data_IF_236463015723
#
_entry.id   IF_236463015723
#
_cell.length_a   1.000
_cell.length_b   1.000
_cell.length_c   1.000
_cell.angle_alpha   90.00
_cell.angle_beta   90.00
_cell.angle_gamma   90.00
#
_symmetry.space_group_name_H-M   'P 1'
#
loop_
_entity.id
_entity.type
_entity.pdbx_description
1 polymer ?
#
# COMPACT_ATOMS: atom_id res chain seq x y z
N UNK A 1 22.80 -9.59 63.15
CA UNK A 1 21.84 -9.01 62.44
C UNK A 1 20.57 -9.09 63.09
N UNK A 2 19.90 -7.45 63.03
CA UNK A 2 18.89 -6.97 63.55
C UNK A 2 17.72 -7.77 62.69
N UNK A 3 16.78 -8.31 63.66
CA UNK A 3 15.56 -9.18 62.54
C UNK A 3 14.64 -8.08 62.28
N UNK A 4 14.85 -7.11 62.48
CA UNK A 4 13.89 -5.71 62.14
C UNK A 4 14.22 -5.17 60.83
N UNK A 5 15.62 -5.57 60.94
CA UNK A 5 16.10 -5.36 59.41
C UNK A 5 15.89 -5.86 58.09
N UNK A 6 15.60 -7.33 58.45
CA UNK A 6 15.29 -8.40 57.98
C UNK A 6 13.85 -7.74 57.17
N UNK A 7 12.73 -7.76 57.97
CA UNK A 7 11.53 -7.30 57.84
C UNK A 7 11.34 -6.35 56.70
N UNK A 8 12.16 -4.72 56.96
CA UNK A 8 11.75 -3.70 56.78
C UNK A 8 12.40 -4.33 55.11
N UNK A 9 13.58 -4.79 55.00
CA UNK A 9 14.08 -5.06 53.05
C UNK A 9 12.98 -6.42 52.54
N UNK A 10 12.69 -7.52 53.39
CA UNK A 10 11.66 -7.81 52.37
C UNK A 10 10.09 -7.57 51.91
N UNK A 11 9.81 -6.36 52.76
CA UNK A 11 8.41 -5.69 52.36
C UNK A 11 8.98 -4.39 51.31
N UNK A 12 10.06 -3.98 51.87
CA UNK A 12 10.60 -3.02 50.60
C UNK A 12 10.83 -3.82 49.19
N UNK A 13 11.35 -4.96 49.35
CA UNK A 13 11.37 -5.83 47.74
C UNK A 13 10.19 -6.26 47.22
N UNK A 14 9.23 -6.16 48.32
CA UNK A 14 8.09 -6.82 47.80
C UNK A 14 7.25 -5.67 47.31
N UNK A 15 7.35 -4.40 47.81
CA UNK A 15 6.81 -3.03 47.24
C UNK A 15 7.27 -2.82 45.72
N UNK A 16 8.85 -3.55 46.04
CA UNK A 16 9.38 -2.91 44.12
C UNK A 16 9.00 -3.71 43.69
N UNK A 17 8.73 -4.81 43.94
CA UNK A 17 8.19 -6.04 42.55
C UNK A 17 7.00 -5.52 42.32
N UNK A 18 6.18 -5.51 43.44
CA UNK A 18 4.33 -5.15 42.71
C UNK A 18 4.45 -3.72 42.15
N UNK A 19 5.56 -2.78 42.58
CA UNK A 19 5.28 -1.67 41.59
C UNK A 19 5.86 -1.60 40.41
N UNK A 20 6.82 -2.49 40.06
CA UNK A 20 7.55 -2.60 38.94
C UNK A 20 6.65 -4.02 37.88
N UNK A 21 5.83 -4.86 38.34
CA UNK A 21 5.28 -5.29 37.72
C UNK A 21 3.94 -4.28 37.20
N UNK A 22 3.53 -3.36 37.89
CA UNK A 22 2.24 -2.68 37.68
C UNK A 22 2.11 -1.49 36.37
N UNK A 23 4.04 -1.13 36.78
CA UNK A 23 4.57 -0.12 35.61
C UNK A 23 4.56 -1.14 34.39
N UNK A 24 4.79 -2.08 34.53
CA UNK A 24 5.12 -3.22 33.54
C UNK A 24 3.54 -3.14 32.73
N UNK A 25 2.64 -3.53 33.03
CA UNK A 25 1.22 -3.95 32.59
C UNK A 25 0.44 -2.95 31.72
N UNK A 26 0.69 -1.43 32.91
CA UNK A 26 0.45 -0.53 32.22
C UNK A 26 0.99 0.50 31.34
N UNK A 27 1.96 -0.18 31.04
CA UNK A 27 3.05 0.11 29.87
C UNK A 27 2.36 -1.01 28.56
N UNK A 28 2.97 -1.68 28.90
CA UNK A 28 2.51 -3.25 28.05
C UNK A 28 0.98 -2.83 27.22
N UNK A 29 0.14 -2.02 27.69
CA UNK A 29 -1.57 -2.37 27.45
C UNK A 29 -1.71 -1.25 26.46
N UNK A 30 -0.75 -0.28 26.69
CA UNK A 30 -0.41 0.98 25.79
C UNK A 30 0.80 0.19 24.54
N UNK A 31 1.23 -0.60 24.12
CA UNK A 31 1.93 -0.54 23.04
C UNK A 31 1.20 -2.13 22.83
N UNK A 32 0.82 -2.74 23.36
CA UNK A 32 -0.15 -3.86 22.43
C UNK A 32 -1.56 -3.53 21.75
N UNK A 33 -1.95 -2.27 21.68
CA UNK A 33 -2.95 -1.79 20.88
C UNK A 33 -2.84 -1.03 20.27
N UNK A 34 -1.73 -0.46 19.93
CA UNK A 34 -0.79 0.13 18.86
C UNK A 34 0.52 -1.00 17.39
N UNK A 35 0.33 -1.76 18.67
CA UNK A 35 1.15 -3.20 17.76
C UNK A 35 0.06 -3.80 17.00
N UNK A 36 -1.30 -4.26 17.09
CA UNK A 36 -2.42 -4.56 16.86
C UNK A 36 -2.69 -3.66 15.41
N UNK A 37 -2.85 -2.21 15.65
CA UNK A 37 -3.09 -1.76 14.99
C UNK A 37 -2.19 -1.74 13.83
N UNK A 38 -0.69 -1.59 13.83
CA UNK A 38 -0.12 -1.48 13.17
C UNK A 38 0.24 -2.94 12.67
N UNK A 39 -0.20 -4.06 13.12
CA UNK A 39 -0.20 -5.35 12.42
C UNK A 39 -1.30 -5.45 11.31
N UNK A 40 -2.75 -4.79 11.96
CA UNK A 40 -4.03 -4.35 10.69
C UNK A 40 -3.68 -3.50 9.48
N UNK A 41 -2.43 -2.12 9.77
CA UNK A 41 -2.05 -1.52 8.79
C UNK A 41 -1.36 -2.40 8.01
N UNK A 42 -0.21 -3.35 8.21
CA UNK A 42 0.71 -3.42 7.45
C UNK A 42 0.16 -4.78 6.93
N UNK A 43 -1.07 -5.74 6.77
CA UNK A 43 -1.91 -6.53 6.85
C UNK A 43 -2.20 -5.91 5.51
N UNK A 44 -3.15 -4.98 5.63
CA UNK A 44 -4.10 -4.40 4.17
C UNK A 44 -3.02 -4.35 3.61
N UNK A 45 -1.84 -3.50 3.16
CA UNK A 45 -0.86 -2.78 2.96
C UNK A 45 0.10 -4.43 1.79
N UNK A 46 -0.16 -5.01 2.95
CA UNK A 46 0.57 -6.71 2.06
C UNK A 46 -0.75 -7.14 1.18
N UNK A 47 -1.87 -7.42 1.18
CA UNK A 47 -2.89 -7.77 0.79
C UNK A 47 -3.44 -6.69 -0.32
N UNK A 48 -2.92 -5.42 -0.26
CA UNK A 48 -3.43 -4.53 -1.55
C UNK A 48 -2.46 -4.62 -2.69
N UNK A 49 -0.76 -4.91 -1.95
CA UNK A 49 0.34 -5.16 -2.99
C UNK A 49 0.26 -6.02 -3.71
N UNK A 50 -0.48 -7.39 -3.28
CA UNK A 50 -0.61 -8.79 -3.79
C UNK A 50 -1.54 -8.62 -4.84
N UNK A 51 -2.66 -7.95 -4.67
CA UNK A 51 -3.78 -7.83 -5.90
C UNK A 51 -2.91 -6.74 -6.69
N UNK A 52 -2.24 -5.65 -6.54
CA UNK A 52 -1.34 -4.71 -7.29
C UNK A 52 -0.64 -5.76 -8.33
N UNK A 53 0.02 -6.51 -7.97
CA UNK A 53 0.78 -6.75 -9.07
C UNK A 53 0.25 -7.90 -9.38
N UNK A 54 -0.98 -8.53 -9.46
CA UNK A 54 -1.79 -9.92 -9.92
C UNK A 54 -2.16 -8.82 -11.06
N UNK A 55 -2.80 -7.92 -10.52
CA UNK A 55 -3.60 -6.90 -11.81
C UNK A 55 -2.84 -6.26 -12.98
N UNK A 56 -1.63 -5.58 -12.55
CA UNK A 56 -0.46 -5.25 -13.36
C UNK A 56 -0.31 -5.95 -14.26
N UNK A 57 0.01 -7.44 -13.98
CA UNK A 57 0.10 -9.08 -15.15
C UNK A 57 -0.88 -8.55 -16.47
N UNK A 58 -2.22 -8.05 -16.11
CA UNK A 58 -3.09 -8.00 -17.36
C UNK A 58 -2.82 -6.65 -18.00
N UNK A 59 -3.09 -5.67 -17.07
CA UNK A 59 -2.20 -4.42 -17.63
C UNK A 59 -1.34 -4.26 -18.59
N UNK A 60 -0.39 -5.19 -18.53
CA UNK A 60 1.03 -4.93 -19.47
C UNK A 60 0.56 -6.38 -20.62
N UNK A 61 -0.36 -7.13 -20.59
CA UNK A 61 -0.42 -8.43 -20.95
C UNK A 61 -1.00 -8.03 -23.06
N UNK A 62 -0.56 -8.51 -23.64
CA UNK A 62 -0.69 -8.14 -25.20
C UNK A 62 -1.95 -7.75 -25.82
N UNK A 63 -2.47 -8.32 -24.87
CA UNK A 63 -3.95 -8.62 -25.40
C UNK A 63 -4.93 -7.12 -25.01
N UNK A 64 -5.24 -6.64 -25.87
CA UNK A 64 -6.06 -5.17 -25.54
C UNK A 64 -7.58 -5.57 -24.66
N UNK A 65 -7.85 -6.75 -24.94
CA UNK A 65 -9.29 -7.35 -23.63
C UNK A 65 -8.56 -7.42 -22.64
N UNK A 66 -7.76 -8.12 -22.30
CA UNK A 66 -6.77 -8.26 -21.01
C UNK A 66 -6.31 -6.89 -20.28
N UNK A 67 -5.85 -6.60 -21.37
CA UNK A 67 -4.95 -4.80 -20.75
C UNK A 67 -6.88 -3.60 -20.29
N UNK A 68 -7.23 -3.40 -20.95
CA UNK A 68 -8.70 -3.40 -20.74
C UNK A 68 -9.15 -3.58 -19.65
N UNK A 69 -9.09 -4.81 -19.38
CA UNK A 69 -9.86 -5.51 -18.11
C UNK A 69 -8.73 -5.55 -16.67
N UNK A 70 -7.15 -5.00 -16.77
CA UNK A 70 -7.06 -5.27 -16.08
C UNK A 70 -6.81 -3.01 -15.50
N UNK A 71 -6.74 -2.11 -16.44
CA UNK A 71 -6.88 -1.26 -16.16
C UNK A 71 -8.07 -0.74 -15.22
N UNK A 72 -9.49 -1.39 -15.51
CA UNK A 72 -10.69 -1.25 -14.45
C UNK A 72 -10.40 -2.43 -13.33
N UNK A 73 -9.64 -3.40 -13.33
CA UNK A 73 -9.23 -3.96 -12.00
C UNK A 73 -8.56 -2.95 -11.08
N UNK A 74 -7.91 -2.33 -11.86
CA UNK A 74 -6.64 -1.52 -11.21
C UNK A 74 -7.58 0.19 -10.39
N UNK A 75 -8.58 0.21 -11.44
CA UNK A 75 -9.78 1.20 -10.98
C UNK A 75 -10.18 1.23 -9.80
N UNK A 76 -11.01 -0.26 -9.52
CA UNK A 76 -11.36 -0.86 -8.66
C UNK A 76 -10.71 -1.17 -7.41
N UNK A 77 -9.27 -1.37 -7.68
CA UNK A 77 -8.49 -1.74 -6.45
C UNK A 77 -7.67 -0.11 -5.60
N UNK A 78 -8.02 0.94 -6.62
CA UNK A 78 -7.83 2.06 -6.07
C UNK A 78 -9.18 2.96 -5.08
N UNK A 79 -9.97 2.49 -5.44
CA UNK A 79 -11.42 2.51 -4.84
C UNK A 79 -11.77 2.01 -3.55
N UNK A 80 -11.03 0.64 -3.41
CA UNK A 80 -11.24 -0.38 -2.50
C UNK A 80 -11.01 0.04 -0.79
N UNK A 81 -11.28 -0.23 0.03
CA UNK A 81 -11.11 0.54 1.74
C UNK A 81 -9.48 -0.41 2.17
N UNK A 82 -8.79 -0.89 1.10
CA UNK A 82 -7.64 -1.86 1.22
C UNK A 82 -6.38 -0.52 0.22
N UNK A 83 -6.74 0.55 -0.16
CA UNK A 83 -6.05 1.49 -0.82
C UNK A 83 -5.84 2.75 0.50
N UNK A 84 -4.75 2.55 0.77
CA UNK A 84 -4.66 3.47 1.74
C UNK A 84 -3.49 5.08 0.77
N UNK A 85 -3.78 5.97 1.24
CA UNK A 85 -3.26 7.58 1.14
C UNK A 85 -1.66 6.69 0.24
N UNK A 86 -1.39 5.97 0.71
CA UNK A 86 0.47 6.14 0.08
C UNK A 86 0.52 4.85 -1.17
N UNK A 87 -0.70 4.13 -1.11
CA UNK A 87 -0.97 3.31 -2.41
C UNK A 87 -1.39 4.45 -3.31
N UNK A 88 -2.53 4.91 -3.29
CA UNK A 88 -3.33 6.23 -3.86
C UNK A 88 -2.02 7.10 -5.07
N UNK A 89 -1.40 7.78 -3.69
CA UNK A 89 -0.31 8.38 -4.88
C UNK A 89 0.79 7.25 -5.30
N UNK A 90 0.81 6.18 -5.01
CA UNK A 90 1.67 5.25 -5.79
C UNK A 90 0.79 5.45 -7.29
N UNK A 91 0.06 4.75 -7.45
CA UNK A 91 -0.94 4.73 -8.26
C UNK A 91 -1.21 5.72 -9.21
N UNK A 92 -1.15 7.36 -8.49
CA UNK A 92 -0.99 8.73 -9.20
C UNK A 92 0.06 8.92 -10.11
N UNK A 93 1.15 8.49 -9.09
CA UNK A 93 2.67 8.20 -9.82
C UNK A 93 2.66 7.51 -10.98
N UNK A 94 2.37 6.06 -10.71
CA UNK A 94 1.88 5.37 -11.83
C UNK A 94 1.18 5.73 -13.71
N UNK A 95 0.02 6.42 -13.02
CA UNK A 95 -0.91 6.94 -14.08
C UNK A 95 0.11 8.19 -14.55
N UNK A 96 0.54 9.31 -14.14
CA UNK A 96 1.65 9.92 -14.06
C UNK A 96 2.61 9.85 -15.42
N UNK A 97 3.10 8.73 -14.78
CA UNK A 97 4.69 8.70 -15.46
C UNK A 97 4.55 7.71 -16.75
N UNK A 98 3.03 6.66 -16.66
CA UNK A 98 4.03 5.65 -17.79
C UNK A 98 1.91 5.68 -18.55
N UNK A 99 0.96 5.83 -18.13
CA UNK A 99 -0.23 5.80 -18.31
C UNK A 99 -0.23 7.04 -19.39
N UNK A 100 -0.43 8.10 -19.07
CA UNK A 100 0.01 9.36 -19.64
C UNK A 100 0.88 9.16 -20.87
N UNK A 101 1.68 9.41 -20.66
CA UNK A 101 2.79 9.26 -21.58
C UNK A 101 2.25 8.31 -23.07
N UNK A 102 1.74 7.47 -22.79
CA UNK A 102 1.21 5.71 -23.53
C UNK A 102 0.46 6.46 -24.44
N UNK A 103 -0.84 6.96 -23.41
CA UNK A 103 -1.87 7.63 -24.19
C UNK A 103 -1.32 8.76 -24.92
N UNK A 104 -0.83 9.75 -25.13
CA UNK A 104 -0.43 10.45 -25.75
C UNK A 104 0.57 10.01 -27.42
N UNK A 105 1.46 8.79 -27.22
CA UNK A 105 2.03 7.66 -27.93
C UNK A 105 0.69 7.70 -28.80
N UNK A 106 -0.17 6.89 -28.15
CA UNK A 106 -1.26 6.60 -29.02
C UNK A 106 -2.25 7.52 -30.04
N UNK A 107 -2.44 8.52 -29.44
CA UNK A 107 -2.97 9.55 -29.67
C UNK A 107 -2.10 10.09 -31.33
N UNK A 108 -0.88 10.37 -30.73
CA UNK A 108 -0.16 11.16 -31.64
C UNK A 108 0.11 9.82 -33.23
N UNK A 109 0.15 8.62 -33.00
CA UNK A 109 0.42 7.35 -33.76
C UNK A 109 -0.67 7.45 -34.44
N UNK A 110 -2.34 7.52 -34.05
CA UNK A 110 -3.42 7.05 -34.73
C UNK A 110 -3.42 8.91 -35.54
N UNK A 111 -2.86 10.04 -35.22
CA UNK A 111 -3.36 11.33 -35.97
C UNK A 111 -2.43 11.31 -37.21
N UNK A 112 -1.20 10.27 -37.21
CA UNK A 112 0.01 10.39 -38.19
C UNK A 112 -0.51 9.22 -39.75
N UNK A 113 -1.51 8.24 -39.23
CA UNK A 113 -2.08 7.14 -39.97
C UNK A 113 -2.98 7.85 -40.85
N UNK A 114 -3.81 8.63 -39.87
CA UNK A 114 -4.63 9.67 -40.98
C UNK A 114 -4.46 10.60 -41.72
N UNK A 115 -3.27 11.14 -41.67
CA UNK A 115 -2.33 12.08 -43.03
C UNK A 115 -1.39 11.40 -43.81
N UNK A 116 -1.34 10.23 -43.79
CA UNK A 116 -0.69 9.34 -44.79
C UNK A 116 -1.42 9.03 -46.38
N UNK A 117 -2.77 9.48 -46.04
CA UNK A 117 -3.81 8.67 -47.13
C UNK A 117 -3.85 9.38 -48.27
N UNK A 118 -3.80 11.24 -47.98
CA UNK A 118 -4.66 11.88 -49.10
C UNK A 118 -3.49 12.48 -50.33
N UNK A 119 -2.58 11.59 -50.35
CA UNK A 119 -1.68 12.66 -51.82
C UNK A 119 -1.42 11.56 -53.15
N UNK A 120 -1.54 10.13 -53.03
CA UNK A 120 -1.22 9.40 -54.25
C UNK A 120 -2.26 9.09 -55.10
N UNK A 121 -3.49 9.72 -55.68
CA UNK A 121 -4.13 9.42 -56.70
C UNK A 121 -4.57 10.73 -58.02
N UNK A 122 -3.52 11.57 -57.95
CA UNK A 122 -3.56 12.02 -59.60
C UNK A 122 -2.53 12.32 -60.38
N UNK A 123 -1.72 12.01 -61.45
CA UNK A 123 -1.15 12.31 -62.22
C UNK A 123 -1.34 10.81 -63.29
N UNK A 124 -2.07 10.66 -64.16
CA UNK A 124 -2.08 9.40 -65.32
C UNK A 124 -2.73 10.70 -66.29
#
# INVERSE_FOLDING_TARGET
MSPWLQVGATFLVGVLTATGALLGVRMNGRVGDRATEQREAQGRREEWSKRFYEILAYVVDESPRKRAAGLHLMSALAESDLAGPDELKLMGVLADRVLNPLLREIEQGAHTDVQVDDGSTQHA
#
